data_IF_453548312710
#
_entry.id   IF_453548312710
#
_cell.length_a   1.000
_cell.length_b   1.000
_cell.length_c   1.000
_cell.angle_alpha   90.00
_cell.angle_beta   90.00
_cell.angle_gamma   90.00
#
_symmetry.space_group_name_H-M   'P 1'
#
loop_
_entity.id
_entity.type
_entity.pdbx_description
1 polymer ?
#
# COMPACT_ATOMS: atom_id res chain seq x y z
N UNK A 1 8.65 2.37 -8.92
CA UNK A 1 9.41 1.49 -7.92
C UNK A 1 9.00 0.62 -7.19
N UNK A 2 8.94 -0.75 -7.61
CA UNK A 2 8.98 -2.25 -7.92
C UNK A 2 10.15 -2.93 -8.51
N UNK A 3 10.56 -2.43 -9.44
CA UNK A 3 12.03 -3.23 -9.81
C UNK A 3 13.07 -3.43 -8.95
N UNK A 4 13.38 -2.45 -8.37
CA UNK A 4 14.71 -2.66 -7.72
C UNK A 4 14.27 -3.46 -6.41
N UNK A 5 13.26 -3.85 -6.18
CA UNK A 5 12.98 -4.36 -4.62
C UNK A 5 12.76 -6.23 -5.18
N UNK A 6 12.10 -5.61 -6.68
CA UNK A 6 11.71 -7.53 -7.11
C UNK A 6 13.27 -7.61 -7.29
N UNK A 7 14.17 -7.27 -7.88
CA UNK A 7 15.52 -7.93 -8.07
C UNK A 7 16.11 -8.00 -6.72
N UNK A 8 16.25 -7.29 -5.65
CA UNK A 8 16.97 -7.56 -4.16
C UNK A 8 16.12 -9.30 -3.68
N UNK A 9 14.89 -8.90 -4.02
CA UNK A 9 14.05 -10.46 -3.66
C UNK A 9 14.52 -11.43 -4.25
N UNK A 10 14.86 -11.59 -5.55
CA UNK A 10 15.26 -12.60 -6.51
C UNK A 10 16.53 -12.64 -5.67
N UNK A 11 17.28 -11.63 -5.76
CA UNK A 11 18.83 -12.30 -5.50
C UNK A 11 19.30 -13.07 -3.91
N UNK A 12 18.57 -12.34 -3.08
CA UNK A 12 17.78 -12.98 -2.03
C UNK A 12 17.75 -14.44 -1.69
N UNK A 13 16.43 -14.57 -2.35
CA UNK A 13 16.19 -16.33 -2.85
C UNK A 13 17.23 -16.99 -3.57
N UNK A 14 17.91 -16.63 -4.48
CA UNK A 14 18.92 -17.72 -5.17
C UNK A 14 19.96 -17.90 -4.42
N UNK A 15 20.23 -16.67 -3.64
CA UNK A 15 21.27 -16.89 -2.43
C UNK A 15 21.15 -17.97 -1.37
N UNK A 16 19.70 -18.17 -1.21
CA UNK A 16 18.93 -18.50 0.31
C UNK A 16 19.16 -19.79 -0.59
N UNK A 17 19.12 -20.45 -1.49
CA UNK A 17 19.21 -21.42 -2.30
C UNK A 17 20.49 -22.11 -2.83
N UNK A 18 21.24 -21.40 -2.93
CA UNK A 18 22.53 -21.81 -3.14
C UNK A 18 23.09 -21.99 -2.02
N UNK A 19 23.15 -21.19 -1.04
CA UNK A 19 24.21 -21.39 0.77
C UNK A 19 23.40 -22.72 0.97
N UNK A 20 21.53 -23.23 1.21
CA UNK A 20 21.15 -24.33 1.46
C UNK A 20 21.52 -25.72 1.06
N UNK A 21 21.96 -25.65 -0.89
CA UNK A 21 22.30 -26.73 -1.52
C UNK A 21 23.96 -27.10 -0.95
N UNK A 22 24.31 -25.82 -0.78
CA UNK A 22 26.53 -25.77 -0.64
C UNK A 22 26.71 -26.61 0.67
N UNK A 23 25.87 -25.58 1.90
CA UNK A 23 26.40 -25.88 3.35
C UNK A 23 25.27 -27.08 3.61
N UNK A 24 24.06 -27.35 3.32
CA UNK A 24 23.50 -28.27 3.90
C UNK A 24 22.64 -28.43 5.23
N UNK A 25 23.15 -29.24 5.90
CA UNK A 25 22.80 -28.76 7.23
C UNK A 25 23.18 -27.80 8.37
N UNK A 26 24.47 -27.60 7.82
CA UNK A 26 25.64 -26.26 8.32
C UNK A 26 25.10 -24.30 8.03
N UNK A 27 24.25 -25.00 6.99
CA UNK A 27 24.26 -23.39 6.35
C UNK A 27 23.03 -22.89 7.94
N UNK A 28 21.96 -23.33 8.61
CA UNK A 28 21.63 -22.99 9.90
C UNK A 28 22.18 -22.51 10.98
N UNK A 29 23.69 -22.79 11.09
CA UNK A 29 25.09 -22.93 11.58
C UNK A 29 25.09 -21.03 11.98
N UNK A 30 25.15 -20.68 10.41
CA UNK A 30 25.74 -19.17 10.13
C UNK A 30 24.62 -18.41 10.48
N UNK A 31 24.95 -17.44 10.99
CA UNK A 31 24.26 -15.53 11.35
C UNK A 31 23.77 -15.04 9.98
N UNK A 32 24.45 -15.34 9.04
CA UNK A 32 24.05 -14.68 7.73
C UNK A 32 22.92 -15.83 6.83
N UNK A 33 23.08 -17.09 6.84
CA UNK A 33 21.73 -17.16 6.60
C UNK A 33 20.40 -17.36 7.16
N UNK A 34 20.72 -17.02 8.56
CA UNK A 34 19.68 -17.02 9.31
C UNK A 34 18.74 -15.25 9.02
N UNK A 35 19.65 -14.44 8.90
CA UNK A 35 19.36 -13.09 8.26
C UNK A 35 19.20 -12.98 7.10
N UNK A 36 19.26 -13.92 5.77
CA UNK A 36 19.31 -13.77 4.68
C UNK A 36 17.37 -13.58 4.62
N UNK A 37 16.31 -14.93 4.82
CA UNK A 37 15.03 -14.77 4.86
C UNK A 37 14.27 -13.53 5.56
N UNK A 38 14.86 -12.99 6.56
CA UNK A 38 14.14 -11.59 6.91
C UNK A 38 13.82 -10.67 5.83
N UNK A 39 14.80 -10.25 4.94
CA UNK A 39 14.68 -9.34 3.51
C UNK A 39 13.44 -9.72 2.49
N UNK A 40 13.68 -11.09 1.96
CA UNK A 40 12.67 -11.26 1.53
C UNK A 40 11.26 -11.31 2.03
N UNK A 41 10.78 -11.57 3.75
CA UNK A 41 9.71 -12.03 4.49
C UNK A 41 9.28 -10.28 4.50
N UNK A 42 9.91 -9.51 4.61
CA UNK A 42 9.94 -8.10 4.89
C UNK A 42 9.13 -7.81 3.90
N UNK A 43 9.78 -7.68 2.97
CA UNK A 43 9.73 -6.96 1.56
C UNK A 43 8.09 -8.21 0.35
N UNK A 44 7.79 -9.07 1.21
CA UNK A 44 6.64 -9.79 0.27
C UNK A 44 5.48 -9.29 1.41
N UNK A 45 5.88 -8.96 3.03
CA UNK A 45 4.48 -8.70 3.88
C UNK A 45 4.51 -7.22 3.14
N UNK A 46 5.39 -6.28 2.90
CA UNK A 46 4.97 -5.11 2.71
C UNK A 46 3.89 -5.32 1.24
N UNK A 47 4.60 -5.43 0.13
CA UNK A 47 3.63 -5.87 -0.87
C UNK A 47 1.89 -6.31 -0.27
N UNK A 48 2.08 -7.70 0.35
CA UNK A 48 0.74 -8.22 0.23
C UNK A 48 0.25 -7.10 1.22
N UNK A 49 0.42 -6.31 2.27
CA UNK A 49 0.23 -5.30 3.26
C UNK A 49 -0.53 -3.90 2.30
N UNK A 50 0.35 -3.43 1.36
CA UNK A 50 0.11 -2.38 0.23
C UNK A 50 -0.98 -3.20 -0.92
N UNK A 51 -1.31 -4.24 -1.01
CA UNK A 51 -2.14 -4.59 -1.75
C UNK A 51 -3.66 -4.60 -0.93
N UNK A 52 -3.41 -5.29 0.39
CA UNK A 52 -4.71 -5.71 1.03
C UNK A 52 -5.24 -4.30 1.47
N UNK A 53 -4.45 -3.33 2.05
CA UNK A 53 -5.35 -2.04 2.09
C UNK A 53 -5.51 -1.72 1.21
N UNK A 54 -4.87 -1.74 0.01
CA UNK A 54 -5.40 -0.70 -0.76
C UNK A 54 -6.79 -1.29 -1.14
N UNK A 55 -6.99 -2.62 -1.67
CA UNK A 55 -8.65 -3.53 -1.71
C UNK A 55 -9.33 -3.04 -0.34
N UNK A 56 -8.79 -3.09 0.64
CA UNK A 56 -10.02 -2.77 1.38
C UNK A 56 -10.42 -1.02 2.07
N UNK A 57 -9.39 -0.30 1.74
CA UNK A 57 -9.73 1.12 1.49
C UNK A 57 -10.10 1.40 0.71
N UNK A 58 -10.14 1.04 -0.74
CA UNK A 58 -10.99 1.49 -1.78
C UNK A 58 -12.27 0.93 -1.64
N UNK A 59 -12.67 0.09 -1.29
CA UNK A 59 -14.26 -0.80 -1.10
C UNK A 59 -14.64 0.21 0.16
N UNK A 60 -13.88 0.44 1.68
CA UNK A 60 -14.51 1.48 2.47
C UNK A 60 -14.88 2.99 1.67
N UNK A 61 -14.26 3.51 0.72
CA UNK A 61 -13.85 4.56 0.32
C UNK A 61 -15.74 4.85 -1.08
N UNK A 62 -15.44 2.92 -1.76
CA UNK A 62 -16.77 3.86 -2.74
C UNK A 62 -17.62 3.66 -2.06
N UNK A 63 -17.85 3.21 -0.57
CA UNK A 63 -19.14 2.94 0.48
C UNK A 63 -19.42 4.31 0.62
N UNK A 64 -18.68 4.90 1.25
CA UNK A 64 -18.27 6.40 1.46
C UNK A 64 -18.85 7.49 0.22
N UNK A 65 -18.36 7.48 -1.05
CA UNK A 65 -18.58 7.77 -2.16
C UNK A 65 -20.01 7.81 -2.24
N UNK A 66 -20.59 6.40 -2.61
CA UNK A 66 -22.46 6.19 -2.54
C UNK A 66 -22.92 7.04 -1.80
N UNK A 67 -22.34 6.90 -0.28
CA UNK A 67 -23.67 7.67 0.56
C UNK A 67 -23.24 9.57 0.97
N UNK A 68 -22.17 9.83 0.15
CA UNK A 68 -22.19 11.41 0.15
C UNK A 68 -22.81 11.68 -1.22
N UNK A 69 -22.46 10.64 -2.66
CA UNK A 69 -23.54 11.49 -3.45
C UNK A 69 -25.17 10.89 -3.28
N UNK A 70 -25.64 9.99 -2.45
CA UNK A 70 -26.97 9.54 -1.93
C UNK A 70 -27.33 10.95 -0.90
N UNK A 71 -26.20 11.59 -0.32
CA UNK A 71 -26.90 12.91 0.32
C UNK A 71 -27.17 12.10 1.71
N UNK A 72 -26.50 11.10 1.98
CA UNK A 72 -26.53 10.16 3.12
C UNK A 72 -25.65 10.74 4.40
N UNK A 73 -24.42 11.70 3.94
CA UNK A 73 -23.25 12.11 5.05
C UNK A 73 -22.89 13.14 4.38
N UNK A 74 -23.18 14.48 5.58
CA UNK A 74 -22.66 15.60 4.84
C UNK A 74 -21.51 15.89 5.17
N UNK A 75 -20.35 16.22 3.99
CA UNK A 75 -19.37 16.87 4.01
C UNK A 75 -19.09 17.76 4.19
N UNK A 76 -17.89 18.60 4.81
CA UNK A 76 -17.45 19.74 4.99
C UNK A 76 -15.98 20.10 4.57
N UNK A 77 -15.79 21.30 4.16
CA UNK A 77 -14.62 21.70 3.91
C UNK A 77 -13.31 21.33 4.22
N UNK A 78 -13.42 21.09 5.74
CA UNK A 78 -12.79 20.27 6.61
C UNK A 78 -12.32 19.25 6.17
N UNK A 79 -10.91 18.74 6.35
CA UNK A 79 -10.55 17.08 6.06
C UNK A 79 -11.36 16.26 7.33
N UNK A 80 -12.18 15.22 7.07
CA UNK A 80 -12.83 14.27 7.55
C UNK A 80 -12.22 13.13 7.44
N UNK A 81 -11.07 12.41 8.67
CA UNK A 81 -10.66 11.13 8.50
C UNK A 81 -11.15 9.96 9.20
N UNK A 82 -12.00 9.08 8.84
CA UNK A 82 -12.17 7.72 9.42
C UNK A 82 -11.71 7.02 9.13
N UNK A 83 -11.20 5.85 9.78
CA UNK A 83 -10.50 4.56 9.47
C UNK A 83 -9.35 4.56 8.98
N UNK A 84 -8.73 6.10 8.39
CA UNK A 84 -7.35 6.21 7.45
C UNK A 84 -8.16 6.61 6.31
N UNK A 85 -9.50 6.90 5.77
CA UNK A 85 -9.90 7.68 5.26
C UNK A 85 -10.26 9.42 4.97
N UNK A 86 -9.76 9.92 4.22
CA UNK A 86 -9.92 11.57 4.31
C UNK A 86 -10.77 11.99 3.33
N UNK A 87 -11.90 12.58 3.68
CA UNK A 87 -12.65 13.18 2.67
C UNK A 87 -13.01 14.68 3.18
N UNK A 88 -13.69 15.27 2.10
CA UNK A 88 -13.50 17.03 2.42
C UNK A 88 -14.43 17.35 1.10
N UNK A 89 -14.78 18.40 1.16
CA UNK A 89 -15.59 19.13 -0.28
C UNK A 89 -14.32 20.14 -0.69
N UNK A 90 -14.66 20.26 -1.74
CA UNK A 90 -14.11 21.35 -2.33
C UNK A 90 -14.82 22.30 -2.97
N UNK A 91 -14.85 23.64 -3.46
CA UNK A 91 -15.51 24.72 -3.91
C UNK A 91 -16.50 24.36 -5.27
N UNK A 92 -17.60 24.25 -4.80
CA UNK A 92 -18.79 24.50 -6.23
C UNK A 92 -19.11 22.63 -6.00
N UNK A 93 -19.30 22.23 -4.83
CA UNK A 93 -19.91 21.06 -4.94
C UNK A 93 -19.68 19.75 -5.02
N UNK A 94 -18.05 19.99 -5.51
CA UNK A 94 -16.83 18.76 -5.68
C UNK A 94 -16.52 18.26 -4.23
N UNK A 95 -16.20 17.04 -3.90
CA UNK A 95 -15.27 16.09 -3.00
C UNK A 95 -14.19 15.90 -3.81
N UNK A 96 -13.60 15.52 -2.48
CA UNK A 96 -12.41 14.55 -2.69
C UNK A 96 -12.07 13.42 -1.44
N UNK A 97 -11.32 12.39 -2.21
CA UNK A 97 -11.33 11.40 -1.09
C UNK A 97 -9.99 10.61 -0.80
N UNK A 98 -9.19 11.07 0.12
CA UNK A 98 -7.71 10.32 0.30
C UNK A 98 -7.48 9.77 1.38
N UNK A 99 -6.29 8.11 0.50
CA UNK A 99 -6.27 7.48 1.70
C UNK A 99 -4.87 7.24 1.37
N UNK A 100 -3.42 6.62 2.25
CA UNK A 100 -2.52 5.81 2.17
C UNK A 100 -2.37 4.72 1.97
N UNK A 101 -2.03 4.14 0.86
CA UNK A 101 -1.60 2.68 0.03
C UNK A 101 -0.32 2.65 1.02
N UNK A 102 -0.23 1.76 2.13
CA UNK A 102 1.33 1.84 2.35
C UNK A 102 2.20 3.25 3.10
N UNK A 103 3.35 3.55 2.96
CA UNK A 103 4.57 3.85 3.88
C UNK A 103 4.18 5.17 2.32
N UNK A 104 4.08 4.67 0.99
CA UNK A 104 5.46 5.73 0.37
C UNK A 104 3.91 6.03 -0.95
N UNK A 105 2.94 6.02 -1.07
CA UNK A 105 1.47 6.10 -1.69
C UNK A 105 0.40 6.27 -1.36
N UNK A 106 0.07 7.51 -1.64
CA UNK A 106 -1.38 7.78 -1.40
C UNK A 106 -2.22 7.94 -2.91
N UNK A 107 -3.86 7.52 -2.40
CA UNK A 107 -4.63 7.25 -3.26
C UNK A 107 -5.87 8.33 -3.42
N UNK A 108 -5.70 9.35 -4.29
CA UNK A 108 -6.88 10.68 -4.30
C UNK A 108 -7.83 10.57 -5.69
N UNK A 109 -9.14 10.29 -5.13
CA UNK A 109 -10.56 10.12 -5.62
C UNK A 109 -11.33 11.46 -5.95
N UNK A 110 -11.08 12.02 -7.37
CA UNK A 110 -12.13 13.55 -7.37
C UNK A 110 -13.18 13.28 -8.07
N UNK A 111 -14.35 13.31 -7.83
CA UNK A 111 -15.31 13.64 -7.55
C UNK A 111 -16.35 14.00 -9.33
N UNK A 112 -15.22 15.12 -9.45
CA UNK A 112 -15.03 15.79 -10.81
C UNK A 112 -15.11 14.82 -11.99
N UNK A 113 -13.74 14.28 -11.97
CA UNK A 113 -13.19 13.38 -13.08
C UNK A 113 -13.70 12.10 -12.96
N UNK A 114 -14.11 11.51 -11.57
CA UNK A 114 -14.76 10.48 -11.41
C UNK A 114 -13.27 8.94 -11.32
N UNK A 115 -12.09 9.84 -11.05
CA UNK A 115 -10.96 8.87 -11.44
C UNK A 115 -10.24 9.02 -10.06
N UNK A 116 -9.35 7.96 -10.04
CA UNK A 116 -8.78 7.83 -8.99
C UNK A 116 -7.36 7.91 -9.34
N UNK A 117 -6.27 8.68 -8.71
CA UNK A 117 -5.03 8.39 -8.98
C UNK A 117 -4.20 8.77 -7.88
N UNK A 118 -2.65 7.74 -8.17
CA UNK A 118 -2.06 7.14 -7.10
C UNK A 118 -1.02 8.24 -7.12
N UNK A 119 -0.27 8.77 -6.18
CA UNK A 119 0.35 9.82 -5.54
C UNK A 119 1.96 9.19 -5.04
N UNK A 120 3.26 9.22 -5.57
CA UNK A 120 4.21 9.11 -4.49
C UNK A 120 4.48 9.85 -3.11
N UNK A 121 5.66 9.63 -2.97
CA UNK A 121 6.15 10.36 -1.49
C UNK A 121 6.88 11.83 -2.27
N UNK A 122 6.88 11.85 -3.76
CA UNK A 122 7.81 12.92 -4.00
C UNK A 122 6.32 13.29 -5.52
N UNK A 123 5.21 13.24 -5.54
CA UNK A 123 4.59 13.28 -6.68
C UNK A 123 3.80 15.06 -6.13
#
# INVERSE_FOLDING_TARGET
MLIPFVAILFISIVTFFFNLIKYKKEVFKKKSTVLLPLLPIFLTSQLISTFTVDRIQRFRSDIIIKKIEGKEIAITLTPTANFGIEYHKLKNNSFVIQYYRGFLISEKYDNEEKKWKSYGCND
#
